data_IF_268034918131
#
_entry.id   IF_268034918131
#
_cell.length_a   1.000
_cell.length_b   1.000
_cell.length_c   1.000
_cell.angle_alpha   90.00
_cell.angle_beta   90.00
_cell.angle_gamma   90.00
#
_symmetry.space_group_name_H-M   'P 1'
#
loop_
_entity.id
_entity.type
_entity.pdbx_description
1 polymer ?
#
# COMPACT_ATOMS: atom_id res chain seq x y z
N UNK A 1 1.10 9.13 2.07
CA UNK A 1 -0.19 9.04 1.52
C UNK A 1 -1.29 9.86 0.85
N UNK A 2 -1.47 9.52 0.24
CA UNK A 2 -2.69 10.63 -0.87
C UNK A 2 -2.07 11.85 -1.57
N UNK A 3 -0.55 11.84 -1.61
CA UNK A 3 0.06 12.75 -2.48
C UNK A 3 -0.26 12.34 -4.31
N UNK A 4 -0.35 13.32 -4.68
CA UNK A 4 -0.03 13.83 -6.24
C UNK A 4 1.55 13.30 -6.44
N UNK A 5 2.00 12.38 -7.30
CA UNK A 5 3.35 11.85 -7.76
C UNK A 5 3.09 12.07 -9.51
N UNK A 6 3.38 12.78 -9.99
CA UNK A 6 3.59 13.21 -11.54
C UNK A 6 2.36 12.91 -12.08
N UNK A 7 1.73 13.69 -11.10
CA UNK A 7 -0.20 13.59 -11.95
C UNK A 7 -0.71 12.71 -11.87
N UNK A 8 -0.43 11.68 -10.64
CA UNK A 8 -1.57 10.37 -10.36
C UNK A 8 -1.94 10.25 -8.49
N UNK A 9 -2.51 10.25 -8.77
CA UNK A 9 -2.74 10.32 -7.28
C UNK A 9 -2.86 8.95 -6.52
N UNK A 10 -1.70 8.76 -5.85
CA UNK A 10 -1.54 6.87 -5.40
C UNK A 10 -2.40 6.96 -4.56
N UNK A 11 -3.54 5.89 -4.78
CA UNK A 11 -4.61 5.08 -3.74
C UNK A 11 -3.44 3.81 -2.68
N UNK A 12 -2.39 4.41 -2.51
CA UNK A 12 -1.59 3.07 -1.87
C UNK A 12 -1.41 3.51 -0.11
N UNK A 13 -1.44 2.70 0.56
CA UNK A 13 -1.01 2.84 1.86
C UNK A 13 0.63 2.36 1.99
N UNK A 14 1.19 3.00 1.79
CA UNK A 14 2.73 3.61 1.82
C UNK A 14 3.05 3.66 3.19
N UNK A 15 4.20 2.57 3.75
CA UNK A 15 4.70 2.88 5.09
C UNK A 15 6.52 2.92 4.86
N UNK A 16 6.99 4.19 4.94
CA UNK A 16 7.98 4.51 5.34
C UNK A 16 8.41 4.16 6.48
N UNK A 17 10.40 3.88 6.39
CA UNK A 17 11.13 3.86 8.21
C UNK A 17 10.52 2.61 8.91
N UNK A 18 9.82 1.52 8.09
CA UNK A 18 9.43 0.24 8.86
C UNK A 18 10.86 -0.36 9.06
N UNK A 19 10.50 -1.15 10.12
CA UNK A 19 12.27 -2.17 10.69
C UNK A 19 12.50 -2.71 9.58
N UNK A 20 13.66 -2.88 9.10
CA UNK A 20 14.19 -4.21 8.23
C UNK A 20 14.05 -5.46 9.00
N UNK A 21 13.44 -6.34 8.51
CA UNK A 21 12.82 -8.30 9.13
C UNK A 21 11.76 -7.51 9.80
N UNK A 22 10.68 -6.77 9.80
CA UNK A 22 9.32 -6.33 10.33
C UNK A 22 8.58 -7.46 9.49
N UNK A 23 7.62 -8.42 10.34
CA UNK A 23 6.80 -9.40 9.75
C UNK A 23 5.57 -8.51 8.79
N UNK A 24 5.38 -8.84 7.98
CA UNK A 24 4.08 -8.63 6.66
C UNK A 24 3.14 -10.06 7.01
N UNK A 25 1.86 -9.50 7.28
CA UNK A 25 0.83 -10.39 7.76
C UNK A 25 0.12 -10.34 6.59
N UNK A 26 -1.02 -10.92 5.93
CA UNK A 26 -1.47 -11.36 4.74
C UNK A 26 -2.84 -10.48 5.78
N UNK A 27 -3.60 -9.43 5.14
CA UNK A 27 -4.80 -8.69 4.72
C UNK A 27 -6.16 -9.43 5.15
N UNK A 28 -6.26 -10.02 4.01
CA UNK A 28 -6.99 -11.00 3.21
C UNK A 28 -6.43 -12.70 3.27
N UNK A 29 -8.13 -13.58 3.87
CA UNK A 29 -8.44 -14.81 3.34
C UNK A 29 -8.02 -14.62 2.19
N UNK A 30 -6.96 -15.51 0.89
CA UNK A 30 -7.31 -15.79 -0.35
C UNK A 30 -5.85 -16.82 -0.85
N UNK A 31 -5.59 -16.15 -1.86
CA UNK A 31 -4.36 -17.45 -2.94
C UNK A 31 -3.41 -16.27 -3.37
N UNK A 32 -1.87 -16.65 -3.84
CA UNK A 32 -1.13 -16.32 -3.98
C UNK A 32 -0.88 -16.15 -5.06
N UNK A 33 -1.92 -15.13 -6.28
CA UNK A 33 -1.32 -15.46 -7.68
C UNK A 33 -0.12 -15.24 -8.66
N UNK A 34 0.72 -14.31 -7.65
CA UNK A 34 2.04 -14.24 -8.55
C UNK A 34 3.48 -13.27 -7.40
N UNK A 35 3.92 -13.81 -7.34
CA UNK A 35 5.53 -13.26 -6.61
C UNK A 35 6.07 -12.76 -7.49
N UNK A 36 6.81 -10.99 -8.14
CA UNK A 36 7.16 -10.69 -9.23
C UNK A 36 8.50 -10.35 -8.73
N UNK A 37 9.81 -10.59 -8.93
CA UNK A 37 11.06 -10.20 -8.96
C UNK A 37 10.81 -8.74 -9.45
N UNK A 38 11.67 -7.46 -8.34
CA UNK A 38 12.11 -6.48 -8.73
C UNK A 38 13.29 -6.18 -8.47
N UNK A 39 14.25 -6.16 -9.46
CA UNK A 39 15.67 -6.33 -9.28
C UNK A 39 16.14 -4.86 -9.05
N UNK A 40 15.91 -4.08 -9.42
CA UNK A 40 16.29 -2.85 -8.82
C UNK A 40 15.83 -2.15 -7.41
N UNK A 41 15.67 -2.69 -6.93
CA UNK A 41 14.77 -2.52 -5.24
C UNK A 41 15.34 -3.53 -4.32
N UNK A 42 15.88 -4.71 -5.17
CA UNK A 42 15.97 -5.98 -4.49
C UNK A 42 15.11 -6.98 -3.74
N UNK A 43 13.82 -6.41 -3.86
CA UNK A 43 12.54 -7.08 -3.29
C UNK A 43 11.67 -7.48 -3.98
N UNK A 44 10.48 -8.20 -4.10
CA UNK A 44 9.27 -8.57 -4.96
C UNK A 44 7.87 -8.34 -4.57
N UNK A 45 6.83 -7.72 -5.74
CA UNK A 45 5.78 -7.28 -5.33
C UNK A 45 5.07 -9.24 -5.31
N UNK A 46 3.96 -8.87 -4.19
CA UNK A 46 3.49 -10.42 -4.19
C UNK A 46 1.43 -10.06 -4.51
N UNK A 47 1.15 -10.70 -5.29
CA UNK A 47 -0.22 -10.15 -5.94
C UNK A 47 -0.85 -11.58 -5.53
N UNK A 48 -2.33 -11.08 -4.11
CA UNK A 48 -3.01 -12.23 -4.07
C UNK A 48 -4.70 -11.74 -4.72
N UNK A 49 -5.13 -13.19 -4.92
CA UNK A 49 -6.36 -12.74 -5.01
C UNK A 49 -7.65 -13.16 -3.72
N UNK A 50 -8.12 -12.07 -3.51
CA UNK A 50 -9.56 -12.46 -2.37
C UNK A 50 -10.31 -13.22 -2.88
N UNK A 51 -10.75 -14.03 -1.61
CA UNK A 51 -12.12 -15.37 -1.71
C UNK A 51 -13.30 -14.04 -1.97
N UNK A 52 -13.14 -13.04 -1.43
CA UNK A 52 -14.65 -12.21 -0.82
C UNK A 52 -14.95 -11.10 -1.91
N UNK A 53 -13.70 -10.53 -2.45
CA UNK A 53 -13.52 -9.44 -3.40
C UNK A 53 -12.63 -9.89 -4.53
N UNK A 54 -13.48 -8.71 -5.74
CA UNK A 54 -12.55 -9.12 -6.90
C UNK A 54 -10.98 -8.45 -7.30
N UNK A 55 -11.18 -7.38 -6.43
CA UNK A 55 -10.05 -6.61 -6.49
C UNK A 55 -8.80 -7.63 -5.49
N UNK A 56 -7.60 -7.30 -6.55
CA UNK A 56 -6.35 -8.03 -5.91
C UNK A 56 -6.03 -6.96 -5.25
N UNK A 57 -5.34 -7.83 -3.78
CA UNK A 57 -4.48 -7.19 -3.15
C UNK A 57 -2.85 -7.42 -3.53
N UNK A 58 -2.14 -6.40 -3.51
CA UNK A 58 -0.63 -6.51 -3.67
C UNK A 58 -0.09 -5.74 -2.82
N UNK A 59 1.03 -6.54 -2.15
CA UNK A 59 2.16 -6.27 -1.18
C UNK A 59 3.31 -6.31 -1.50
N UNK A 60 3.54 -4.71 -1.69
CA UNK A 60 5.09 -4.12 -2.40
C UNK A 60 6.33 -4.26 -1.61
N UNK A 61 7.31 -4.15 -2.09
CA UNK A 61 8.49 -4.17 -1.46
C UNK A 61 8.69 -5.55 -0.11
N UNK A 62 8.62 -6.88 -0.65
CA UNK A 62 9.03 -7.17 0.61
C UNK A 62 9.81 -8.34 0.41
N UNK A 63 9.98 -8.97 1.06
CA UNK A 63 10.82 -11.02 0.64
C UNK A 63 9.85 -11.69 1.09
N UNK A 64 9.29 -12.44 0.02
CA UNK A 64 8.21 -13.12 0.23
C UNK A 64 8.45 -14.28 0.81
N UNK A 65 7.60 -15.25 2.17
CA UNK A 65 8.02 -16.20 2.53
C UNK A 65 6.48 -17.53 1.78
N UNK A 66 6.16 -17.02 0.85
CA UNK A 66 4.92 -17.51 0.24
C UNK A 66 5.35 -17.59 -0.92
N UNK A 67 4.88 -18.48 -1.89
CA UNK A 67 5.03 -18.87 -3.78
C UNK A 67 3.71 -19.02 -4.15
N UNK A 68 3.74 -18.47 -5.45
CA UNK A 68 2.60 -18.60 -6.22
C UNK A 68 2.00 -20.31 -6.09
N UNK A 69 0.70 -19.94 -6.22
CA UNK A 69 -0.23 -20.86 -5.87
C UNK A 69 -0.85 -20.87 -4.25
N UNK A 70 0.01 -21.05 -3.42
CA UNK A 70 -0.34 -20.59 -1.69
C UNK A 70 -1.57 -20.30 -1.74
N UNK A 71 -2.32 -20.97 -1.03
CA UNK A 71 -3.49 -20.40 0.23
C UNK A 71 -2.80 -20.05 1.31
N UNK A 72 -3.82 -18.91 1.50
CA UNK A 72 -2.96 -17.76 2.65
C UNK A 72 -4.18 -17.57 4.00
N UNK A 73 -4.22 -17.33 4.68
CA UNK A 73 -5.28 -16.69 5.59
C UNK A 73 -4.91 -15.62 6.33
N UNK A 74 -6.00 -14.86 6.71
CA UNK A 74 -6.01 -13.46 6.95
C UNK A 74 -4.96 -13.27 8.07
N UNK A 75 -4.47 -12.75 8.71
CA UNK A 75 -3.02 -12.72 9.93
C UNK A 75 -2.08 -13.99 9.67
N UNK A 76 -1.74 -14.85 8.48
CA UNK A 76 -0.53 -15.38 8.19
C UNK A 76 0.44 -14.22 8.17
N UNK A 77 1.67 -14.55 8.61
CA UNK A 77 2.76 -14.03 8.03
C UNK A 77 3.18 -14.52 6.49
N UNK A 78 3.60 -13.64 6.33
CA UNK A 78 3.36 -13.89 4.19
C UNK A 78 5.04 -13.51 3.67
N UNK A 79 5.25 -12.51 4.19
CA UNK A 79 6.54 -11.57 3.93
C UNK A 79 7.21 -11.45 4.98
N UNK A 80 8.75 -10.86 4.57
CA UNK A 80 9.27 -9.63 5.74
C UNK A 80 9.66 -8.69 4.61
N UNK A 81 10.03 -7.24 5.50
CA UNK A 81 9.93 -6.00 4.68
C UNK A 81 11.88 -6.02 4.80
N UNK A 82 12.11 -6.09 3.52
CA UNK A 82 13.59 -5.73 3.24
C UNK A 82 14.62 -4.59 3.87
N UNK A 83 15.66 -4.13 3.47
CA UNK A 83 16.33 -2.73 3.72
C UNK A 83 15.99 -2.31 2.18
N UNK A 84 15.42 -1.30 2.31
CA UNK A 84 15.20 0.03 0.75
C UNK A 84 16.25 -0.19 0.07
N UNK A 85 15.68 -0.22 -0.89
CA UNK A 85 16.99 0.13 -2.41
C UNK A 85 18.48 -0.98 -2.25
N UNK A 86 18.13 -2.13 -1.57
CA UNK A 86 19.03 -3.15 -1.14
C UNK A 86 20.21 -2.28 -0.25
N UNK A 87 19.79 -1.25 0.12
CA UNK A 87 20.92 -0.73 1.05
C UNK A 87 20.86 -0.11 2.43
N UNK A 88 20.03 0.09 2.08
CA UNK A 88 19.08 1.71 3.65
C UNK A 88 19.16 0.46 4.91
N UNK A 89 18.96 1.49 6.25
CA UNK A 89 18.76 0.88 7.40
C UNK A 89 17.53 0.57 7.72
N UNK A 90 16.75 1.11 6.74
CA UNK A 90 15.20 1.23 7.06
C UNK A 90 14.63 0.46 5.88
N UNK A 91 13.11 0.10 5.73
CA UNK A 91 12.68 -0.88 4.98
C UNK A 91 11.62 0.32 4.32
N UNK A 92 10.81 0.07 3.43
CA UNK A 92 9.91 0.65 2.53
C UNK A 92 8.39 -0.53 2.59
N UNK A 93 7.58 -0.55 2.81
CA UNK A 93 6.52 -1.34 2.38
C UNK A 93 4.96 -0.88 2.34
N UNK A 94 4.49 -1.33 1.05
CA UNK A 94 3.08 -0.53 0.55
C UNK A 94 1.93 -1.53 0.15
N UNK A 95 1.03 -1.35 0.26
CA UNK A 95 0.10 -2.04 0.12
C UNK A 95 -1.51 -1.29 -0.56
N UNK A 96 -1.61 -2.47 -1.86
CA UNK A 96 -2.26 -1.43 -2.69
C UNK A 96 -3.48 -2.76 -3.15
N UNK A 97 -4.49 -1.70 -3.04
CA UNK A 97 -5.99 -2.97 -4.43
C UNK A 97 -5.51 -2.50 -5.59
N UNK A 98 -5.73 -3.20 -6.16
CA UNK A 98 -5.49 -3.11 -7.51
C UNK A 98 -6.96 -4.36 -8.50
N UNK A 99 -7.11 -3.83 -9.53
CA UNK A 99 -7.76 -4.59 -10.66
C UNK A 99 -7.41 -4.48 -12.05
N UNK A 100 -7.42 -5.40 -12.85
CA UNK A 100 -6.90 -5.67 -13.92
C UNK A 100 -8.47 -4.85 -14.98
N UNK A 101 -8.26 -4.03 -15.56
CA UNK A 101 -9.54 -3.57 -16.37
C UNK A 101 -9.64 -3.74 -17.53
N UNK A 102 -9.46 -4.43 -18.91
CA UNK A 102 -9.24 -5.01 -20.73
C UNK A 102 -7.78 -4.69 -20.30
N UNK A 103 -6.92 -4.98 -19.39
CA UNK A 103 -5.52 -4.94 -19.44
C UNK A 103 -5.00 -3.17 -18.90
N UNK A 104 -6.02 -2.40 -18.29
CA UNK A 104 -5.67 -1.27 -17.27
C UNK A 104 -5.38 -1.51 -16.20
N UNK A 105 -4.32 -1.82 -15.48
CA UNK A 105 -4.66 -2.02 -14.25
C UNK A 105 -5.00 -0.65 -13.38
N UNK A 106 -6.22 -0.89 -12.30
CA UNK A 106 -6.92 0.37 -12.02
C UNK A 106 -6.41 0.29 -10.27
N UNK A 107 -6.11 1.15 -9.72
CA UNK A 107 -6.08 1.76 -7.78
C UNK A 107 -7.39 1.63 -7.51
N UNK A 108 -7.22 0.82 -6.03
CA UNK A 108 -8.67 1.48 -5.64
C UNK A 108 -7.51 1.78 -3.90
N UNK A 109 -8.83 2.55 -3.30
CA UNK A 109 -8.82 2.57 -2.41
C UNK A 109 -8.95 1.62 -1.05
N UNK A 110 -7.17 1.02 -0.72
CA UNK A 110 -7.58 0.23 0.28
C UNK A 110 -8.06 -0.48 1.73
N UNK A 111 -8.04 1.45 2.20
CA UNK A 111 -9.62 2.05 3.30
C UNK A 111 -11.00 1.22 2.99
N UNK A 112 -11.36 1.30 1.53
CA UNK A 112 -12.91 1.15 1.37
C UNK A 112 -12.75 -0.53 1.30
N UNK A 113 -11.95 -1.20 1.72
CA UNK A 113 -12.42 -2.48 2.06
C UNK A 113 -12.26 -3.16 3.53
N UNK A 114 -11.74 -2.20 4.01
CA UNK A 114 -11.87 -2.55 5.74
C UNK A 114 -12.72 -2.64 6.17
N UNK A 115 -12.89 -2.98 6.93
CA UNK A 115 -14.32 -3.30 8.05
C UNK A 115 -14.44 -1.76 8.97
N UNK A 116 -15.95 -1.46 8.97
CA UNK A 116 -16.32 0.32 9.49
C UNK A 116 -15.30 0.52 10.39
N UNK A 117 -14.80 -0.07 11.59
CA UNK A 117 -14.02 0.05 12.52
C UNK A 117 -13.05 0.15 12.59
N UNK A 118 -12.28 -0.80 11.24
CA UNK A 118 -11.04 -0.32 11.07
C UNK A 118 -10.69 0.67 10.36
N UNK A 119 -11.19 0.84 9.42
CA UNK A 119 -11.44 2.00 8.18
C UNK A 119 -11.27 3.66 9.03
N UNK A 120 -12.53 3.77 10.46
CA UNK A 120 -12.71 5.08 10.60
C UNK A 120 -11.44 4.95 11.53
N UNK A 121 -10.59 3.79 12.31
CA UNK A 121 -9.67 4.38 13.23
C UNK A 121 -8.37 5.14 12.26
N UNK A 122 -8.10 4.06 11.27
CA UNK A 122 -6.97 3.97 10.01
C UNK A 122 -7.13 5.41 9.37
N UNK A 123 -8.53 6.11 9.41
CA UNK A 123 -8.47 6.98 8.94
C UNK A 123 -8.16 8.61 9.88
N UNK A 124 -8.47 8.13 11.22
CA UNK A 124 -8.01 8.99 12.18
C UNK A 124 -6.32 8.75 12.15
N UNK A 125 -5.59 7.90 12.50
CA UNK A 125 -4.65 7.77 12.57
C UNK A 125 -3.98 8.25 11.56
N UNK A 126 -4.42 8.23 9.81
CA UNK A 126 -3.06 8.84 8.79
C UNK A 126 -3.99 10.59 9.24
N UNK A 127 -4.65 10.74 9.07
CA UNK A 127 -4.84 12.35 9.30
C UNK A 127 -4.44 12.54 10.53
N UNK A 128 -4.09 12.38 11.73
CA UNK A 128 -2.98 12.87 12.59
C UNK A 128 -1.55 12.53 12.44
N UNK A 129 -1.13 11.76 11.22
CA UNK A 129 0.17 11.25 10.73
C UNK A 129 0.53 12.81 9.55
N UNK A 130 -0.82 12.92 8.70
CA UNK A 130 -0.66 14.44 7.92
C UNK A 130 -0.49 15.40 8.75
N UNK A 131 -1.31 15.79 9.39
CA UNK A 131 -1.50 17.05 10.27
C UNK A 131 -0.12 16.82 10.55
N UNK A 132 0.69 16.08 11.55
CA UNK A 132 1.69 16.21 12.57
C UNK A 132 2.87 16.30 11.71
N UNK A 133 2.75 15.69 10.50
CA UNK A 133 3.88 15.84 9.14
C UNK A 133 4.07 17.07 8.84
N UNK A 134 3.10 17.76 8.75
CA UNK A 134 2.83 19.32 8.21
C UNK A 134 3.77 20.12 9.64
N UNK A 135 3.55 20.02 10.86
CA UNK A 135 3.91 20.71 11.81
C UNK A 135 5.64 21.08 11.84
N UNK A 136 5.81 19.46 11.57
CA UNK A 136 7.16 18.62 11.44
C UNK A 136 7.75 19.65 9.98
N UNK A 137 7.35 19.38 8.95
CA UNK A 137 8.14 19.84 7.63
C UNK A 137 7.21 21.19 7.06
N UNK A 138 7.39 22.23 8.14
CA UNK A 138 6.97 23.39 8.09
C UNK A 138 7.88 24.23 6.99
N UNK A 139 7.24 24.52 5.79
CA UNK A 139 8.52 25.20 4.70
C UNK A 139 9.09 24.64 3.94
N UNK A 140 9.04 23.24 4.15
CA UNK A 140 9.69 21.92 3.16
C UNK A 140 8.39 21.53 1.86
N UNK A 141 9.04 21.22 0.94
CA UNK A 141 8.34 21.35 -0.60
C UNK A 141 7.40 20.19 -0.93
N UNK A 142 7.43 19.29 0.82
CA UNK A 142 6.10 18.11 0.83
C UNK A 142 5.10 18.22 1.52
N UNK A 143 5.34 19.67 2.25
CA UNK A 143 3.93 19.33 3.04
C UNK A 143 2.50 19.10 2.36
N UNK A 144 1.23 18.54 2.84
CA UNK A 144 0.11 18.26 2.58
C UNK A 144 -0.85 19.82 2.10
N UNK A 145 -1.14 19.85 1.28
CA UNK A 145 -2.68 21.11 0.96
C UNK A 145 -3.57 20.82 1.77
N UNK A 146 -4.27 21.47 2.55
CA UNK A 146 -5.82 21.56 2.77
C UNK A 146 -6.72 20.56 2.22
N UNK A 147 -6.38 20.85 0.60
CA UNK A 147 -7.30 19.57 -0.08
C UNK A 147 -6.89 17.96 0.04
N UNK A 148 -5.26 17.85 0.04
CA UNK A 148 -5.00 16.45 0.39
C UNK A 148 -5.13 15.88 1.77
N UNK A 149 -5.23 17.18 2.99
CA UNK A 149 -6.34 16.60 3.98
C UNK A 149 -7.72 16.06 4.40
N UNK A 150 -7.98 17.12 3.72
CA UNK A 150 -9.62 16.72 3.26
C UNK A 150 -9.77 15.88 2.63
N UNK A 151 -9.27 14.96 1.92
CA UNK A 151 -9.45 14.42 0.79
C UNK A 151 -8.73 12.66 1.30
N UNK A 152 -7.92 12.82 2.08
CA UNK A 152 -7.24 11.71 3.53
C UNK A 152 -6.43 11.01 2.62
N UNK A 153 -6.55 10.02 2.95
CA UNK A 153 -5.12 8.59 1.82
C UNK A 153 -5.76 8.67 0.63
N UNK A 154 -7.23 8.47 0.11
CA UNK A 154 -7.80 7.77 -1.05
C UNK A 154 -8.50 8.99 -1.93
N UNK A 155 -7.53 10.20 -2.29
CA UNK A 155 -8.52 10.68 -3.25
C UNK A 155 -8.59 9.83 -4.47
N UNK A 156 -9.67 9.63 -4.46
CA UNK A 156 -10.78 8.57 -6.06
C UNK A 156 -9.78 9.62 -7.03
N UNK A 157 -9.24 8.22 -7.43
CA UNK A 157 -8.81 8.28 -9.04
C UNK A 157 -9.86 9.11 -10.04
N UNK A 158 -9.19 9.97 -10.48
CA UNK A 158 -10.43 11.06 -11.41
C UNK A 158 -9.93 9.92 -12.86
N UNK A 159 -11.23 9.31 -12.81
CA UNK A 159 -11.91 8.42 -14.18
C UNK A 159 -10.66 9.18 -14.97
N UNK A 160 -9.91 8.69 -16.26
CA UNK A 160 -9.19 8.80 -17.24
C UNK A 160 -10.30 9.69 -18.17
N UNK A 161 -10.00 10.65 -18.05
CA UNK A 161 -10.99 11.46 -19.35
C UNK A 161 -10.58 11.07 -20.59
N UNK A 162 -12.23 10.23 -21.06
CA UNK A 162 -12.16 9.58 -22.24
C UNK A 162 -11.59 10.12 -23.64
#
# INVERSE_FOLDING_TARGET
FGKDYMGKVESTLMFDMVKVGATVLAPITGRVRDVRPQPETCDVEIYIDSETVQQQLSLDHVVATVKKGDKIVAGQAVATVPAWDCKESFGRFELMMVRDVGGVVQAFCPIDFLSDAIASRTNADIAKVMTTWNSHAAGAKSTYSDQELANGVCATPTAPAN
#
